data_IF_746765059786
#
_entry.id   IF_746765059786
#
_cell.length_a   1.000
_cell.length_b   1.000
_cell.length_c   1.000
_cell.angle_alpha   90.00
_cell.angle_beta   90.00
_cell.angle_gamma   90.00
#
_symmetry.space_group_name_H-M   'P 1'
#
loop_
_entity.id
_entity.type
_entity.pdbx_description
1 polymer ?
#
# COMPACT_ATOMS: atom_id res chain seq x y z
N UNK A 1 0.85 -16.93 -9.51
CA UNK A 1 1.14 -16.58 -7.71
C UNK A 1 0.59 -15.26 -7.44
N UNK A 2 -0.42 -14.87 -6.40
CA UNK A 2 -0.54 -13.19 -6.34
C UNK A 2 0.52 -12.68 -5.69
N UNK A 3 0.48 -11.69 -6.13
CA UNK A 3 1.54 -10.51 -5.58
C UNK A 3 1.33 -10.26 -3.93
N UNK A 4 2.92 -10.06 -3.03
CA UNK A 4 2.83 -9.93 -2.31
C UNK A 4 2.45 -8.40 -1.94
N UNK A 5 1.94 -8.09 -0.72
CA UNK A 5 1.47 -6.46 -0.69
C UNK A 5 2.51 -5.90 1.01
N UNK A 6 2.96 -4.37 0.22
CA UNK A 6 3.53 -3.65 1.31
C UNK A 6 2.73 -2.91 1.58
N UNK A 7 1.98 -2.51 3.00
CA UNK A 7 1.17 -1.84 3.66
C UNK A 7 1.75 -0.80 4.42
N UNK A 8 1.91 0.37 4.36
CA UNK A 8 1.97 1.73 5.07
C UNK A 8 0.77 1.67 6.41
N UNK A 9 1.46 1.62 7.29
CA UNK A 9 0.05 1.85 8.60
C UNK A 9 0.39 3.12 9.43
N UNK A 10 -0.70 3.94 9.42
CA UNK A 10 -0.94 5.18 9.88
C UNK A 10 -1.78 5.28 11.26
N UNK A 11 -1.00 5.68 12.36
CA UNK A 11 -1.79 5.75 13.42
C UNK A 11 -2.35 7.28 13.91
N UNK A 12 -3.98 7.22 13.82
CA UNK A 12 -4.31 8.93 13.79
C UNK A 12 -4.94 8.94 15.58
N UNK A 13 -4.94 10.22 15.77
CA UNK A 13 -5.37 10.61 16.90
C UNK A 13 -6.26 12.12 16.76
N UNK A 14 -7.48 12.46 17.01
CA UNK A 14 -7.39 13.46 17.14
C UNK A 14 -7.81 13.85 15.53
N UNK A 15 -7.37 13.02 14.41
CA UNK A 15 -7.48 13.92 13.06
C UNK A 15 -6.30 13.96 12.62
N UNK A 16 -4.93 13.54 13.32
CA UNK A 16 -3.79 14.04 13.14
C UNK A 16 -3.14 12.49 12.81
N UNK A 17 -1.81 12.21 11.72
CA UNK A 17 -1.40 11.20 11.85
C UNK A 17 -0.19 11.23 12.97
N UNK A 18 -0.37 10.77 13.88
CA UNK A 18 1.26 10.42 15.13
C UNK A 18 1.50 9.12 14.90
N UNK A 19 2.80 9.57 15.81
CA UNK A 19 4.08 8.51 16.23
C UNK A 19 4.47 8.01 17.08
N UNK A 20 4.47 7.24 18.03
CA UNK A 20 5.04 7.10 19.08
C UNK A 20 5.55 5.22 19.53
N UNK A 21 6.58 5.23 20.12
CA UNK A 21 6.56 3.60 20.69
C UNK A 21 5.50 3.28 21.54
N UNK A 22 4.87 1.88 21.84
CA UNK A 22 3.50 1.86 22.30
C UNK A 22 3.10 2.96 22.94
N UNK A 23 2.54 3.61 21.64
CA UNK A 23 1.54 4.82 21.78
C UNK A 23 1.95 5.65 23.15
N UNK A 24 3.42 5.55 23.77
CA UNK A 24 4.27 6.59 24.89
C UNK A 24 4.61 7.86 23.62
N UNK A 25 4.53 8.82 23.89
CA UNK A 25 5.08 10.50 23.15
C UNK A 25 5.16 10.16 22.08
N UNK A 26 3.43 10.24 21.49
CA UNK A 26 3.18 10.67 20.63
C UNK A 26 3.22 11.87 20.00
N UNK A 27 3.89 12.30 19.21
CA UNK A 27 4.57 13.32 17.70
C UNK A 27 3.39 13.27 16.83
N UNK A 28 3.15 15.06 16.22
CA UNK A 28 2.76 14.82 14.97
C UNK A 28 3.31 14.43 13.83
N UNK A 29 2.67 13.63 13.22
CA UNK A 29 3.89 13.06 11.96
C UNK A 29 2.90 13.70 10.44
N UNK A 30 2.02 14.37 10.57
CA UNK A 30 1.35 14.92 9.33
C UNK A 30 -0.14 14.66 9.12
N UNK A 31 -0.70 15.42 8.26
CA UNK A 31 -1.88 15.35 7.67
C UNK A 31 -2.39 13.61 7.58
N UNK A 32 -3.43 12.71 7.38
CA UNK A 32 -3.92 11.69 6.99
C UNK A 32 -3.70 11.77 5.92
N UNK A 33 -4.23 12.80 4.87
CA UNK A 33 -4.57 12.72 3.77
C UNK A 33 -3.50 12.83 2.80
N UNK A 34 -2.73 13.85 2.96
CA UNK A 34 -1.13 13.76 2.64
C UNK A 34 -0.26 13.03 2.66
N UNK A 35 -0.18 12.12 3.38
CA UNK A 35 0.77 11.34 3.80
C UNK A 35 -0.04 9.74 3.46
N UNK A 36 -1.37 10.01 3.14
CA UNK A 36 -1.43 8.39 2.35
C UNK A 36 -1.73 8.88 1.15
N UNK A 37 -1.85 10.08 0.49
CA UNK A 37 -1.66 10.86 -1.31
C UNK A 37 0.34 10.50 -1.38
N UNK A 38 1.11 10.21 -0.62
CA UNK A 38 2.60 10.50 -0.87
C UNK A 38 2.43 8.70 -0.76
N UNK A 39 2.15 8.08 0.03
CA UNK A 39 1.83 6.69 -0.29
C UNK A 39 1.66 5.76 -1.12
N UNK A 40 0.40 6.15 -1.57
CA UNK A 40 -0.14 6.00 -3.01
C UNK A 40 0.69 6.07 -4.17
N UNK A 41 1.26 7.72 -4.21
CA UNK A 41 2.53 7.40 -5.27
C UNK A 41 3.80 7.03 -4.96
N UNK A 42 4.01 6.61 -3.51
CA UNK A 42 5.23 5.88 -3.81
C UNK A 42 5.50 4.28 -4.16
N UNK A 43 3.73 3.69 -4.25
CA UNK A 43 3.85 2.94 -4.57
C UNK A 43 3.43 1.54 -3.80
N UNK A 44 2.53 2.13 -2.64
CA UNK A 44 2.19 1.55 -1.63
C UNK A 44 0.92 0.58 -2.10
N UNK A 45 0.87 -0.89 -1.69
CA UNK A 45 -0.52 -1.64 -2.46
C UNK A 45 -1.70 -1.84 -1.41
N UNK A 46 -1.46 -0.99 -0.11
CA UNK A 46 -2.82 -0.76 0.71
C UNK A 46 -2.58 0.18 1.90
N UNK A 47 -3.49 0.91 2.35
CA UNK A 47 -3.04 1.61 3.38
C UNK A 47 -3.64 1.32 4.79
N UNK A 48 -3.24 1.16 5.78
CA UNK A 48 -4.21 0.98 7.12
C UNK A 48 -4.18 2.40 8.31
N UNK A 49 -5.53 2.54 8.61
CA UNK A 49 -5.87 3.63 9.21
C UNK A 49 -5.91 2.73 10.39
N UNK A 50 -5.23 3.40 11.84
CA UNK A 50 -5.71 2.75 12.68
C UNK A 50 -5.96 3.83 13.83
N UNK A 51 -6.91 4.57 14.22
CA UNK A 51 -7.65 5.37 15.05
C UNK A 51 -7.80 5.04 16.49
N UNK A 52 -6.55 5.93 17.19
CA UNK A 52 -6.53 5.45 18.86
C UNK A 52 -7.10 7.12 19.48
N UNK A 53 -8.14 7.21 19.04
CA UNK A 53 -8.36 8.43 20.03
C UNK A 53 -9.46 7.81 20.59
N UNK A 54 -9.46 8.17 22.43
CA UNK A 54 -10.20 7.38 23.12
C UNK A 54 -11.71 7.98 23.43
N UNK A 55 -11.94 8.96 22.76
CA UNK A 55 -13.51 9.44 22.76
C UNK A 55 -14.44 9.59 21.96
N UNK A 56 -15.65 9.19 22.58
CA UNK A 56 -17.08 9.00 21.47
C UNK A 56 -17.47 10.06 20.76
N UNK A 57 -16.85 11.85 20.86
CA UNK A 57 -16.65 12.44 19.51
C UNK A 57 -15.62 12.37 18.65
N UNK A 58 -14.75 11.37 18.52
CA UNK A 58 -13.72 11.09 17.68
C UNK A 58 -14.52 10.84 16.00
N UNK A 59 -15.53 10.13 16.21
CA UNK A 59 -16.12 9.46 15.03
C UNK A 59 -16.47 10.08 13.86
N UNK A 60 -17.29 11.19 14.23
CA UNK A 60 -17.51 12.15 12.78
C UNK A 60 -15.79 12.35 12.29
N UNK A 61 -14.59 12.73 13.19
CA UNK A 61 -13.72 12.94 12.69
C UNK A 61 -12.92 11.50 11.63
N UNK A 62 -13.22 10.55 12.48
CA UNK A 62 -12.65 9.50 11.43
C UNK A 62 -13.70 8.92 10.07
N UNK A 63 -14.85 9.63 10.00
CA UNK A 63 -15.80 9.39 8.71
C UNK A 63 -15.55 10.61 7.85
N UNK A 64 -15.08 12.06 8.14
CA UNK A 64 -14.43 13.04 7.25
C UNK A 64 -13.12 12.67 6.94
N UNK A 65 -12.14 12.50 8.01
CA UNK A 65 -11.15 11.65 7.67
C UNK A 65 -10.82 10.56 6.43
N UNK A 66 -11.77 9.63 6.95
CA UNK A 66 -11.96 8.35 5.71
C UNK A 66 -12.43 9.10 3.90
N UNK A 67 -13.09 9.87 3.64
CA UNK A 67 -13.73 10.66 2.45
C UNK A 67 -12.77 11.57 2.06
N UNK A 68 -11.89 12.39 2.80
CA UNK A 68 -10.76 13.37 2.18
C UNK A 68 -9.96 12.14 1.63
N UNK A 69 -9.18 11.14 2.81
CA UNK A 69 -8.64 9.83 1.77
C UNK A 69 -9.32 9.35 0.56
N UNK A 70 -10.33 8.64 0.51
CA UNK A 70 -10.98 8.17 -0.54
C UNK A 70 -11.44 9.07 -1.89
N UNK A 71 -11.38 10.27 -1.59
CA UNK A 71 -10.68 11.54 -2.95
C UNK A 71 -10.17 10.81 -3.45
N UNK A 72 -8.53 11.26 -2.59
CA UNK A 72 -7.40 11.28 -3.04
C UNK A 72 -6.47 9.89 -3.71
N UNK A 73 -6.54 9.21 -2.69
CA UNK A 73 -6.39 7.30 -2.76
C UNK A 73 -6.93 6.50 -3.74
N UNK A 74 -6.37 6.04 -4.51
CA UNK A 74 -6.92 4.51 -5.52
C UNK A 74 -6.47 3.22 -5.42
N UNK A 75 -5.18 3.16 -4.23
CA UNK A 75 -5.38 1.77 -3.53
C UNK A 75 -6.22 1.34 -2.06
N UNK A 76 -6.47 0.56 -1.96
CA UNK A 76 -7.64 0.23 -0.77
C UNK A 76 -6.67 0.42 0.46
N UNK A 77 -7.86 0.88 0.91
CA UNK A 77 -7.79 1.06 2.52
C UNK A 77 -8.12 0.53 3.63
N UNK A 78 -7.52 -0.23 4.71
CA UNK A 78 -8.08 -0.03 6.02
C UNK A 78 -8.54 0.81 6.99
N UNK A 79 -9.33 0.44 7.49
CA UNK A 79 -9.57 1.41 8.97
C UNK A 79 -10.15 1.04 10.01
N UNK A 80 -9.32 0.73 11.36
CA UNK A 80 -9.34 -0.09 12.54
C UNK A 80 -9.62 1.26 13.63
N UNK A 81 -10.15 0.78 14.73
CA UNK A 81 -10.27 2.10 16.07
C UNK A 81 -11.56 2.11 16.26
N UNK A 82 -11.89 1.57 17.25
CA UNK A 82 -13.48 2.22 18.32
C UNK A 82 -15.07 1.96 17.57
N UNK A 83 -14.56 0.94 16.37
CA UNK A 83 -15.45 0.23 15.63
C UNK A 83 -16.38 -1.22 16.61
N UNK A 84 -17.53 -1.13 16.90
CA UNK A 84 -18.51 -2.27 17.93
C UNK A 84 -19.70 -2.69 17.47
N UNK A 85 -19.94 -1.81 15.87
CA UNK A 85 -20.97 -2.46 16.17
C UNK A 85 -21.41 -2.38 14.04
N UNK A 86 -22.78 -3.11 13.42
CA UNK A 86 -22.84 -3.10 11.99
C UNK A 86 -23.02 -1.66 11.59
N UNK A 87 -23.42 -0.45 12.23
CA UNK A 87 -23.93 0.74 12.08
C UNK A 87 -22.38 1.22 11.71
N UNK A 88 -21.50 1.23 12.88
CA UNK A 88 -20.18 1.96 12.99
C UNK A 88 -19.28 1.32 11.62
N UNK A 89 -19.91 -0.05 11.16
CA UNK A 89 -18.79 -0.86 9.94
C UNK A 89 -19.58 0.19 8.63
N UNK A 90 -21.07 0.04 8.82
CA UNK A 90 -21.49 0.91 7.39
C UNK A 90 -21.55 2.14 7.38
N UNK A 91 -21.24 3.06 8.68
CA UNK A 91 -20.59 4.20 8.35
C UNK A 91 -19.52 4.59 7.78
N UNK A 92 -18.53 3.59 8.61
CA UNK A 92 -16.76 3.38 7.49
C UNK A 92 -16.50 3.39 5.99
N UNK A 93 -17.53 1.91 5.60
CA UNK A 93 -17.55 1.82 4.34
C UNK A 93 -18.52 2.07 3.33
N UNK A 94 -19.52 3.29 3.79
CA UNK A 94 -20.25 4.10 2.75
C UNK A 94 -19.25 5.35 3.10
N UNK A 95 -18.63 5.92 4.08
CA UNK A 95 -17.26 6.82 3.92
C UNK A 95 -16.48 6.93 2.58
N UNK A 96 -15.79 5.71 2.72
CA UNK A 96 -14.94 5.37 1.01
C UNK A 96 -14.13 4.01 1.30
N UNK A 97 -14.06 3.49 3.16
CA UNK A 97 -13.03 2.51 3.46
C UNK A 97 -13.58 0.83 2.53
N UNK A 98 -12.65 0.74 2.01
CA UNK A 98 -12.88 -0.45 1.49
C UNK A 98 -13.20 -1.51 2.72
N UNK A 99 -12.07 -1.68 3.56
CA UNK A 99 -12.30 -2.34 4.44
C UNK A 99 -12.23 -1.55 6.01
N UNK A 100 -12.72 -2.71 7.15
CA UNK A 100 -12.48 -2.48 8.59
C UNK A 100 -11.64 -3.53 8.81
N UNK A 101 -11.04 -2.79 10.24
CA UNK A 101 -10.59 -3.55 11.48
C UNK A 101 -10.79 -3.65 12.91
N UNK A 102 -11.63 -5.31 13.13
CA UNK A 102 -11.96 -5.21 14.54
C UNK A 102 -10.54 -6.45 15.35
N UNK A 103 -10.50 -5.64 16.70
CA UNK A 103 -9.74 -5.98 17.77
C UNK A 103 -10.56 -6.22 18.77
N UNK A 104 -10.41 -5.67 19.92
CA UNK A 104 -11.30 -5.69 21.09
C UNK A 104 -12.98 -5.79 20.86
N UNK A 105 -13.72 -5.24 19.61
CA UNK A 105 -14.81 -5.73 19.80
C UNK A 105 -14.87 -7.06 19.29
N UNK A 106 -14.29 -7.68 18.33
CA UNK A 106 -13.90 -9.02 17.92
C UNK A 106 -13.73 -10.27 18.81
N UNK A 107 -12.98 -9.29 20.26
CA UNK A 107 -12.64 -10.52 21.30
C UNK A 107 -13.95 -10.70 22.15
N UNK A 108 -14.48 -9.51 21.96
CA UNK A 108 -15.96 -9.16 23.42
C UNK A 108 -17.05 -9.88 22.91
N UNK A 109 -17.22 -9.60 21.47
CA UNK A 109 -18.24 -10.49 20.59
C UNK A 109 -18.06 -11.10 19.24
N UNK A 110 -17.71 -12.16 19.27
CA UNK A 110 -17.16 -12.66 17.96
C UNK A 110 -17.96 -12.83 17.27
N UNK A 111 -19.34 -13.00 17.37
CA UNK A 111 -20.38 -13.20 16.35
C UNK A 111 -20.65 -11.44 15.90
N UNK A 112 -20.26 -10.69 16.10
CA UNK A 112 -19.99 -9.55 15.30
C UNK A 112 -18.98 -9.37 13.84
N UNK A 113 -18.10 -10.56 14.01
CA UNK A 113 -17.40 -10.88 13.08
C UNK A 113 -18.41 -11.28 12.11
N UNK A 114 -19.46 -12.66 12.18
CA UNK A 114 -20.31 -13.10 11.66
C UNK A 114 -21.47 -12.42 11.29
N UNK A 115 -21.81 -11.35 11.80
CA UNK A 115 -22.82 -10.39 11.09
C UNK A 115 -22.00 -9.39 10.10
N UNK A 116 -21.16 -8.99 10.52
CA UNK A 116 -20.42 -8.28 9.34
C UNK A 116 -20.07 -9.11 7.76
N UNK A 117 -19.41 -10.02 8.50
CA UNK A 117 -18.95 -10.70 7.24
C UNK A 117 -20.23 -11.29 5.98
N UNK A 118 -21.56 -11.61 6.85
CA UNK A 118 -22.89 -11.94 5.98
C UNK A 118 -23.41 -10.62 6.01
N UNK A 119 -23.59 -9.29 6.16
CA UNK A 119 -23.71 -8.09 5.55
C UNK A 119 -22.90 -7.44 4.55
N UNK A 120 -21.45 -7.82 4.79
CA UNK A 120 -20.54 -6.90 4.34
C UNK A 120 -19.47 -7.42 2.95
N UNK A 121 -19.45 -9.23 3.29
CA UNK A 121 -18.72 -9.78 2.90
C UNK A 121 -17.48 -9.60 3.71
N UNK A 122 -16.84 -10.99 3.51
CA UNK A 122 -15.75 -11.46 4.04
C UNK A 122 -14.00 -10.72 3.79
N UNK A 123 -14.68 -10.23 2.56
CA UNK A 123 -13.45 -9.23 2.13
C UNK A 123 -13.34 -7.84 2.79
N UNK A 124 -14.05 -7.45 3.13
CA UNK A 124 -14.48 -5.72 4.31
C UNK A 124 -13.95 -6.00 5.74
N UNK A 125 -13.86 -7.24 5.87
CA UNK A 125 -13.43 -7.55 7.48
C UNK A 125 -12.20 -8.44 7.65
N UNK A 126 -11.35 -7.33 8.69
CA UNK A 126 -10.20 -7.69 9.05
C UNK A 126 -10.22 -8.12 10.17
N UNK A 127 -9.86 -8.91 10.88
CA UNK A 127 -9.38 -8.79 12.45
C UNK A 127 -8.28 -8.68 12.88
N UNK A 128 -7.58 -7.97 13.56
CA UNK A 128 -6.74 -7.71 13.85
C UNK A 128 -6.49 -8.33 15.34
N UNK A 129 -5.17 -9.12 15.57
CA UNK A 129 -5.22 -10.27 16.62
C UNK A 129 -3.32 -9.51 17.63
N UNK A 130 -3.66 -8.96 18.32
CA UNK A 130 -2.45 -8.89 19.07
C UNK A 130 -2.24 -9.81 19.79
N UNK A 131 -0.53 -10.24 20.24
CA UNK A 131 -0.47 -11.24 20.66
C UNK A 131 0.73 -11.35 21.50
N UNK A 132 1.04 -11.84 22.38
CA UNK A 132 2.34 -11.51 23.50
C UNK A 132 2.44 -12.98 23.53
N UNK A 133 3.86 -13.47 23.96
CA UNK A 133 4.69 -14.97 24.32
C UNK A 133 4.37 -15.15 25.61
N UNK A 134 4.25 -15.69 25.53
CA UNK A 134 3.99 -16.34 27.31
C UNK A 134 5.02 -17.52 27.64
N UNK A 135 5.85 -16.58 28.55
CA UNK A 135 6.97 -17.62 29.28
C UNK A 135 7.18 -18.74 29.71
N UNK A 136 7.48 -19.58 28.76
CA UNK A 136 7.40 -21.15 28.83
C UNK A 136 6.92 -21.96 28.24
N UNK A 137 6.22 -21.32 27.12
CA UNK A 137 5.44 -21.61 25.91
C UNK A 137 6.84 -22.23 24.94
N UNK A 138 7.07 -24.06 25.34
CA UNK A 138 6.97 -24.35 23.87
C UNK A 138 5.97 -24.82 22.84
N UNK A 139 6.66 -24.34 21.62
CA UNK A 139 5.68 -24.32 20.69
C UNK A 139 5.62 -25.95 20.14
N UNK A 140 4.41 -26.24 20.55
CA UNK A 140 3.96 -27.75 19.85
C UNK A 140 3.27 -27.94 18.90
N UNK A 141 3.61 -27.67 17.57
CA UNK A 141 3.19 -27.76 16.18
C UNK A 141 2.81 -29.48 15.91
N UNK A 142 1.99 -29.86 15.99
CA UNK A 142 2.16 -31.16 15.64
C UNK A 142 2.05 -31.36 14.05
N UNK A 143 3.56 -31.72 13.56
CA UNK A 143 4.41 -31.80 12.43
C UNK A 143 4.61 -31.00 12.14
N UNK A 144 5.97 -30.75 12.06
CA UNK A 144 7.25 -30.02 11.19
C UNK A 144 8.14 -30.63 11.96
N UNK A 145 8.98 -31.32 11.10
CA UNK A 145 10.41 -32.03 11.30
C UNK A 145 11.67 -31.53 12.60
N UNK A 146 11.40 -32.88 12.90
CA UNK A 146 12.49 -32.64 13.88
C UNK A 146 13.92 -31.75 13.44
N UNK A 147 14.38 -30.92 13.89
CA UNK A 147 15.36 -30.05 14.73
C UNK A 147 15.66 -28.75 15.65
N UNK A 148 14.51 -28.62 15.97
CA UNK A 148 14.00 -27.43 16.78
C UNK A 148 14.75 -28.07 18.37
N UNK A 149 16.18 -27.44 19.05
CA UNK A 149 17.05 -27.46 20.18
C UNK A 149 16.34 -26.40 20.88
N UNK A 150 15.29 -27.02 21.67
CA UNK A 150 14.80 -25.82 22.73
C UNK A 150 13.94 -26.20 23.54
N UNK A 151 14.47 -27.26 24.63
CA UNK A 151 13.12 -28.10 25.19
C UNK A 151 13.91 -27.48 27.11
N UNK A 152 13.11 -26.38 27.47
CA UNK A 152 13.13 -26.39 28.98
C UNK A 152 11.81 -27.44 29.42
N UNK A 153 13.13 -28.03 30.34
CA UNK A 153 11.91 -29.17 30.77
C UNK A 153 11.27 -28.93 32.14
N UNK A 154 11.41 -27.59 32.60
CA UNK A 154 11.05 -27.09 34.06
C UNK A 154 9.29 -26.02 33.38
N UNK A 155 8.92 -26.24 32.58
CA UNK A 155 7.90 -25.73 32.36
C UNK A 155 6.23 -26.61 32.58
N UNK A 156 5.53 -25.36 33.92
CA UNK A 156 4.17 -26.49 34.03
C UNK A 156 3.15 -26.93 33.38
N UNK A 157 3.15 -27.81 33.38
CA UNK A 157 2.66 -28.87 32.17
C UNK A 157 0.98 -28.14 32.05
N UNK A 158 0.21 -27.77 32.72
CA UNK A 158 -0.97 -27.72 32.83
C UNK A 158 -1.39 -25.99 32.38
N UNK A 159 0.04 -25.53 31.79
CA UNK A 159 0.05 -23.88 31.36
C UNK A 159 -0.20 -23.70 30.07
N UNK A 160 0.86 -24.79 29.71
CA UNK A 160 0.84 -25.43 27.99
C UNK A 160 -0.37 -26.12 27.00
N UNK A 161 -1.12 -26.55 27.91
CA UNK A 161 -2.27 -27.17 26.96
C UNK A 161 -3.10 -26.05 26.72
N UNK A 162 -3.31 -24.70 27.36
CA UNK A 162 -4.17 -23.70 26.87
C UNK A 162 -3.59 -22.97 25.90
N UNK A 163 -2.17 -22.70 25.24
CA UNK A 163 -1.64 -22.01 24.48
C UNK A 163 -0.70 -22.76 23.89
N UNK A 164 -1.57 -23.65 22.82
CA UNK A 164 -0.80 -24.68 22.52
C UNK A 164 0.51 -23.90 21.00
N UNK A 165 0.12 -22.37 20.59
CA UNK A 165 0.94 -21.64 19.98
C UNK A 165 1.83 -21.08 20.80
N UNK A 166 1.86 -20.89 22.21
CA UNK A 166 2.95 -20.19 22.79
C UNK A 166 2.52 -18.22 22.65
N UNK A 167 1.23 -18.32 22.55
CA UNK A 167 0.67 -17.04 22.15
C UNK A 167 -0.32 -16.83 22.83
N UNK A 168 -0.37 -15.88 23.76
CA UNK A 168 -1.85 -15.10 24.10
C UNK A 168 -2.06 -14.03 23.81
N UNK A 169 -4.02 -14.04 22.61
CA UNK A 169 -4.33 -13.01 22.35
C UNK A 169 -4.30 -11.49 23.62
N UNK A 170 -4.19 -10.40 22.92
CA UNK A 170 -4.32 -9.51 24.06
C UNK A 170 -4.81 -8.21 23.05
N UNK A 171 -5.60 -7.48 24.02
CA UNK A 171 -6.52 -6.62 23.32
C UNK A 171 -6.18 -5.48 24.43
N UNK A 172 -6.98 -3.96 23.76
CA UNK A 172 -6.71 -2.77 24.53
C UNK A 172 -5.13 -2.15 24.68
N UNK A 173 -5.05 -2.33 23.62
CA UNK A 173 -2.84 -1.68 23.14
C UNK A 173 -2.53 -2.89 23.85
N UNK A 174 -2.77 -3.97 23.90
CA UNK A 174 -1.80 -4.86 24.62
C UNK A 174 -1.90 -5.24 26.28
N UNK A 175 -3.16 -4.20 27.00
CA UNK A 175 -2.84 -3.95 28.47
C UNK A 175 -3.15 -5.21 29.04
N UNK A 176 -4.34 -5.40 28.23
CA UNK A 176 -5.19 -6.68 28.58
C UNK A 176 -5.47 -8.28 27.99
N UNK A 177 -5.00 -9.16 28.78
CA UNK A 177 -5.00 -10.24 28.29
C UNK A 177 -6.15 -11.21 28.32
N UNK A 178 -6.54 -11.78 27.32
CA UNK A 178 -7.97 -12.44 26.98
C UNK A 178 -8.07 -14.19 27.35
N UNK A 179 -6.92 -14.68 27.35
CA UNK A 179 -6.85 -15.83 27.88
C UNK A 179 -7.25 -16.63 26.83
N UNK A 180 -7.60 -16.65 25.33
CA UNK A 180 -6.96 -16.86 24.04
C UNK A 180 -5.96 -17.19 23.82
N UNK A 181 -5.58 -18.56 22.81
CA UNK A 181 -4.63 -19.21 22.09
C UNK A 181 -5.08 -17.73 21.11
N UNK A 182 -3.59 -17.54 20.19
CA UNK A 182 -3.49 -16.52 19.29
C UNK A 182 -3.53 -17.47 17.80
N UNK A 183 -3.72 -18.79 18.12
CA UNK A 183 -3.57 -20.10 16.30
C UNK A 183 -5.27 -20.34 16.23
N UNK A 184 -5.70 -20.52 17.60
CA UNK A 184 -6.87 -20.86 17.65
C UNK A 184 -8.19 -19.94 17.46
N UNK A 185 -7.90 -19.00 17.89
CA UNK A 185 -8.48 -17.71 17.89
C UNK A 185 -8.20 -17.27 16.23
N UNK A 186 -7.37 -17.57 15.53
CA UNK A 186 -6.86 -16.92 14.40
C UNK A 186 -8.13 -18.02 13.36
N UNK A 187 -8.16 -19.41 13.24
CA UNK A 187 -9.30 -20.36 13.09
C UNK A 187 -10.60 -20.36 13.67
N UNK A 188 -10.67 -19.70 14.50
CA UNK A 188 -12.19 -19.20 15.23
C UNK A 188 -12.65 -17.93 14.47
N UNK A 189 -11.85 -16.62 14.16
CA UNK A 189 -12.46 -15.82 13.21
C UNK A 189 -12.49 -16.25 12.07
N UNK A 190 -11.73 -16.87 11.43
CA UNK A 190 -11.80 -17.44 10.21
C UNK A 190 -13.02 -17.65 10.09
N UNK A 191 -13.31 -19.19 10.74
CA UNK A 191 -14.69 -19.59 10.75
C UNK A 191 -15.82 -18.78 10.97
N UNK A 192 -15.72 -17.74 10.97
CA UNK A 192 -16.71 -16.55 11.57
C UNK A 192 -16.90 -16.10 10.48
N UNK A 193 -15.97 -15.99 9.41
CA UNK A 193 -15.88 -15.18 7.64
C UNK A 193 -15.32 -13.52 8.05
N UNK A 194 -14.49 -13.70 8.68
CA UNK A 194 -13.50 -12.62 8.56
C UNK A 194 -11.99 -12.95 7.38
N UNK A 195 -11.95 -12.27 6.13
CA UNK A 195 -11.99 -11.96 5.05
C UNK A 195 -10.05 -11.93 5.02
N UNK A 196 -9.26 -11.13 6.16
CA UNK A 196 -8.14 -11.19 6.59
C UNK A 196 -7.28 -11.13 8.03
N UNK A 197 -6.18 -11.40 8.23
CA UNK A 197 -5.91 -11.30 9.65
C UNK A 197 -5.01 -9.99 9.52
N UNK A 198 -4.48 -9.37 11.15
CA UNK A 198 -3.86 -8.01 10.85
C UNK A 198 -2.94 -8.67 12.51
N UNK A 199 -1.64 -9.85 11.83
CA UNK A 199 -1.20 -9.90 13.20
C UNK A 199 -0.14 -9.05 13.62
N UNK A 200 -0.19 -8.34 14.96
CA UNK A 200 0.98 -7.76 16.01
C UNK A 200 1.14 -8.80 16.44
N UNK A 201 2.44 -8.86 16.44
CA UNK A 201 3.14 -9.27 18.02
C UNK A 201 3.85 -8.13 18.45
N UNK A 202 3.93 -7.79 20.24
CA UNK A 202 3.90 -6.69 20.89
C UNK A 202 5.53 -6.93 21.63
N UNK A 203 5.47 -8.49 21.70
CA UNK A 203 7.11 -8.01 21.81
C UNK A 203 8.34 -7.65 20.94
N UNK A 204 7.17 -7.96 19.83
CA UNK A 204 8.45 -7.38 18.40
C UNK A 204 8.53 -5.53 18.41
N UNK A 205 6.98 -5.30 18.56
CA UNK A 205 6.71 -3.76 18.26
C UNK A 205 7.33 -3.27 18.60
N UNK A 206 7.38 -1.96 17.79
CA UNK A 206 8.87 -0.83 17.82
C UNK A 206 10.33 -1.15 18.04
N UNK A 207 10.81 -2.57 18.08
CA UNK A 207 12.17 -3.19 18.45
C UNK A 207 12.63 -2.82 17.42
N UNK A 208 12.42 -3.01 16.08
CA UNK A 208 13.68 -3.00 15.06
C UNK A 208 14.35 -4.45 14.54
N UNK A 209 13.89 -5.61 15.43
CA UNK A 209 14.23 -6.76 15.52
C UNK A 209 13.87 -7.97 14.73
N UNK A 210 12.81 -7.47 13.55
CA UNK A 210 12.34 -8.17 12.58
C UNK A 210 11.15 -8.94 13.22
N UNK A 211 10.00 -9.41 12.06
CA UNK A 211 8.36 -9.47 12.83
C UNK A 211 8.67 -10.60 13.56
N UNK A 212 7.56 -11.48 14.15
CA UNK A 212 7.83 -12.47 14.53
C UNK A 212 7.22 -13.58 13.86
N UNK A 213 8.26 -14.24 13.03
CA UNK A 213 7.88 -15.07 11.81
C UNK A 213 7.49 -16.26 12.16
N UNK A 214 7.84 -16.74 13.82
CA UNK A 214 7.17 -17.80 14.64
C UNK A 214 5.83 -17.82 13.98
N UNK A 215 5.34 -16.87 14.95
CA UNK A 215 3.50 -16.80 15.50
C UNK A 215 3.05 -16.67 13.63
N UNK A 216 3.84 -15.45 13.19
CA UNK A 216 3.36 -15.65 12.01
C UNK A 216 3.19 -16.97 10.72
N UNK A 217 4.15 -17.79 10.82
CA UNK A 217 4.20 -18.57 10.34
C UNK A 217 3.04 -19.76 10.77
N UNK A 218 2.89 -19.75 12.37
CA UNK A 218 1.74 -20.60 12.82
C UNK A 218 0.67 -20.62 12.74
N UNK A 219 0.13 -19.04 12.68
CA UNK A 219 -1.26 -18.60 12.34
C UNK A 219 -1.25 -19.01 10.49
N UNK A 220 -0.24 -18.45 9.22
CA UNK A 220 -0.19 -18.53 8.00
C UNK A 220 -0.45 -20.12 7.67
N UNK A 221 -0.03 -20.94 8.25
CA UNK A 221 -0.34 -22.52 8.13
C UNK A 221 -1.43 -22.81 8.60
N UNK A 222 -2.37 -21.96 9.29
CA UNK A 222 -3.34 -22.88 10.04
C UNK A 222 -4.90 -22.02 9.55
N UNK A 223 -4.57 -21.10 9.11
CA UNK A 223 -5.87 -20.78 8.30
C UNK A 223 -5.33 -20.53 6.40
N UNK A 224 -7.01 -20.33 5.95
CA UNK A 224 -6.40 -19.72 4.27
C UNK A 224 -7.06 -18.59 3.96
N UNK A 225 -7.28 -17.59 4.67
CA UNK A 225 -7.27 -16.34 4.73
C UNK A 225 -6.14 -15.57 4.55
N UNK A 226 -5.67 -14.81 3.63
CA UNK A 226 -4.49 -13.71 4.04
C UNK A 226 -3.87 -13.72 5.38
N UNK A 227 -2.86 -13.20 5.87
CA UNK A 227 -1.87 -13.09 6.92
C UNK A 227 -1.32 -11.64 6.56
N UNK A 228 -1.41 -10.35 7.22
CA UNK A 228 -0.46 -9.46 7.32
C UNK A 228 0.45 -9.92 8.56
N UNK A 229 2.02 -9.53 8.59
CA UNK A 229 2.71 -9.51 9.49
C UNK A 229 2.99 -7.90 9.98
N UNK A 230 2.38 -7.44 11.24
CA UNK A 230 2.92 -6.16 12.10
C UNK A 230 3.81 -6.22 13.03
N UNK A 231 4.16 -5.26 13.40
CA UNK A 231 5.40 -5.11 14.57
C UNK A 231 6.72 -5.60 14.27
N UNK A 232 7.81 -4.64 14.65
CA UNK A 232 9.03 -5.17 14.17
C UNK A 232 10.03 -5.43 13.62
N UNK A 233 9.53 -4.86 12.16
CA UNK A 233 10.47 -4.58 11.05
C UNK A 233 11.60 -3.28 10.97
N UNK A 234 12.79 -3.94 10.71
CA UNK A 234 13.73 -2.50 10.63
C UNK A 234 14.87 -2.25 9.83
N UNK A 235 15.02 -3.44 8.87
CA UNK A 235 15.63 -3.51 7.48
C UNK A 235 14.87 -4.50 6.50
N UNK A 236 15.18 -3.92 5.38
CA UNK A 236 14.77 -4.66 4.21
C UNK A 236 14.76 -6.28 4.26
N UNK A 237 15.39 -6.90 4.67
CA UNK A 237 15.41 -8.47 5.15
C UNK A 237 13.83 -8.77 5.67
N UNK A 238 13.89 -8.00 6.73
CA UNK A 238 12.69 -8.40 7.66
C UNK A 238 11.44 -8.53 7.08
N UNK A 239 11.38 -7.66 6.48
CA UNK A 239 10.10 -8.05 5.06
C UNK A 239 10.22 -9.16 4.14
N UNK A 240 11.22 -9.71 3.91
CA UNK A 240 11.64 -10.88 3.07
C UNK A 240 11.44 -11.76 4.10
N UNK A 241 11.81 -11.98 5.06
CA UNK A 241 11.82 -13.00 6.09
C UNK A 241 10.81 -13.06 6.40
N UNK A 242 9.71 -12.08 6.78
CA UNK A 242 8.00 -12.09 7.15
C UNK A 242 7.25 -12.91 6.17
N UNK A 243 8.14 -12.44 4.69
CA UNK A 243 7.00 -12.90 3.50
C UNK A 243 7.28 -14.88 3.71
N UNK A 244 9.00 -15.11 3.43
CA UNK A 244 9.33 -16.72 3.43
C UNK A 244 9.30 -16.99 4.63
N UNK A 245 9.67 -17.33 5.55
CA UNK A 245 9.49 -17.60 6.80
C UNK A 245 8.18 -17.52 7.24
N UNK A 246 8.35 -16.15 7.73
CA UNK A 246 6.64 -16.04 7.92
C UNK A 246 5.30 -16.64 7.33
N UNK A 247 5.75 -16.77 6.06
CA UNK A 247 4.53 -16.72 5.53
C UNK A 247 3.34 -16.30 5.16
N UNK A 248 3.99 -14.74 5.62
CA UNK A 248 3.12 -13.32 5.25
C UNK A 248 2.24 -13.20 4.00
N UNK A 249 1.34 -12.89 3.61
CA UNK A 249 0.87 -12.26 2.29
C UNK A 249 0.74 -10.74 2.07
N UNK A 250 0.76 -10.10 3.22
CA UNK A 250 1.50 -8.84 3.07
C UNK A 250 2.67 -8.67 4.24
N UNK A 251 2.97 -7.78 4.17
CA UNK A 251 4.01 -7.10 5.65
C UNK A 251 3.62 -5.11 5.35
N UNK A 252 3.36 -5.08 7.11
CA UNK A 252 3.10 -4.09 7.66
C UNK A 252 3.97 -3.46 8.20
N UNK A 253 4.15 -2.12 7.97
CA UNK A 253 5.29 -1.21 8.91
C UNK A 253 4.72 0.19 9.01
N UNK A 254 5.30 0.99 10.06
CA UNK A 254 4.63 2.71 10.21
C UNK A 254 6.02 3.42 10.04
N UNK A 255 6.97 3.30 11.22
CA UNK A 255 7.72 4.16 11.47
C UNK A 255 9.27 3.95 10.32
N UNK A 256 9.46 3.00 9.75
CA UNK A 256 10.51 3.15 8.54
C UNK A 256 9.54 3.85 7.11
N UNK A 257 8.65 3.82 7.02
CA UNK A 257 8.05 4.73 5.63
C UNK A 257 8.26 6.08 6.67
N UNK A 258 7.64 6.20 6.95
CA UNK A 258 7.35 7.47 7.70
C UNK A 258 8.04 8.73 8.09
N UNK A 259 9.33 8.05 8.31
CA UNK A 259 10.79 8.92 8.49
C UNK A 259 11.71 8.41 7.30
N UNK A 260 10.90 7.77 6.25
CA UNK A 260 11.62 7.66 4.76
C UNK A 260 13.24 6.79 5.21
N UNK A 261 13.32 5.98 6.07
CA UNK A 261 14.16 5.32 6.71
C UNK A 261 14.44 4.00 5.72
N UNK A 262 13.08 3.55 4.87
CA UNK A 262 13.37 2.34 3.85
C UNK A 262 11.93 3.19 2.91
N UNK A 263 12.56 3.42 1.36
CA UNK A 263 11.54 3.64 0.51
C UNK A 263 10.32 2.70 0.26
N UNK A 264 9.01 2.44 -0.24
CA UNK A 264 8.28 1.51 -0.45
C UNK A 264 9.07 1.24 -1.89
N UNK A 265 9.02 1.79 -2.94
CA UNK A 265 10.22 1.95 -4.01
C UNK A 265 10.99 0.78 -3.94
N UNK A 266 12.26 1.30 -3.33
CA UNK A 266 13.75 0.58 -2.74
C UNK A 266 13.21 -0.89 -2.20
N UNK A 267 12.05 -0.95 -1.28
CA UNK A 267 11.46 -2.18 -1.12
C UNK A 267 11.08 -3.31 -1.49
N UNK A 268 10.60 -3.01 -2.44
CA UNK A 268 9.89 -3.25 -3.92
C UNK A 268 10.92 -4.43 -4.53
N UNK A 269 11.54 -3.39 -4.76
CA UNK A 269 13.34 -3.38 -5.62
C UNK A 269 13.50 -4.91 -5.40
N UNK A 270 13.97 -4.56 -3.77
CA UNK A 270 14.35 -5.48 -3.18
C UNK A 270 14.00 -7.02 -3.09
N UNK A 271 12.65 -6.79 -3.07
CA UNK A 271 12.05 -8.05 -3.10
C UNK A 271 11.53 -8.97 -4.15
N UNK A 272 11.36 -7.80 -5.11
CA UNK A 272 11.29 -8.51 -6.63
C UNK A 272 12.77 -9.33 -7.15
N UNK A 273 13.92 -8.20 -6.79
CA UNK A 273 15.17 -8.70 -7.09
C UNK A 273 15.56 -10.21 -6.70
N UNK A 274 14.90 -10.14 -5.65
CA UNK A 274 14.67 -11.90 -4.69
C UNK A 274 13.92 -12.93 -5.16
N UNK A 275 13.14 -12.58 -5.84
CA UNK A 275 12.19 -13.81 -6.61
C UNK A 275 10.76 -12.97 -6.04
N UNK A 276 10.75 -12.24 -5.22
CA UNK A 276 9.17 -12.31 -4.42
C UNK A 276 7.95 -11.57 -5.68
N UNK A 277 6.80 -12.18 -5.99
CA UNK A 277 6.04 -10.82 -6.62
C UNK A 277 5.38 -10.04 -5.88
N UNK A 278 5.89 -8.88 -6.37
CA UNK A 278 5.51 -7.47 -5.78
C UNK A 278 4.60 -6.85 -7.06
N UNK A 279 4.34 -5.54 -6.56
CA UNK A 279 3.43 -4.47 -7.66
C UNK A 279 4.28 -3.62 -7.63
N UNK A 280 4.76 -3.60 -9.06
CA UNK A 280 5.97 -2.89 -9.35
C UNK A 280 5.46 -1.43 -10.02
N UNK A 281 5.55 -0.41 -9.94
CA UNK A 281 5.22 0.76 -10.92
C UNK A 281 6.45 0.72 -12.10
N UNK A 282 5.34 1.05 -13.12
CA UNK A 282 5.76 1.21 -14.27
C UNK A 282 6.77 2.33 -14.74
N UNK A 283 7.70 1.78 -15.76
CA UNK A 283 8.79 3.11 -15.78
C UNK A 283 8.06 4.31 -16.50
N UNK A 284 6.85 4.37 -17.67
CA UNK A 284 6.05 5.52 -17.58
C UNK A 284 5.10 5.96 -16.77
N UNK A 285 4.43 5.39 -14.93
CA UNK A 285 4.53 5.95 -14.19
C UNK A 285 5.54 6.44 -13.20
N UNK A 286 6.77 5.75 -13.09
CA UNK A 286 7.78 6.48 -12.90
C UNK A 286 7.87 7.77 -13.18
N UNK A 287 8.07 7.75 -14.74
CA UNK A 287 8.73 9.07 -15.58
C UNK A 287 7.23 10.11 -14.85
N UNK A 288 6.00 9.58 -15.25
CA UNK A 288 5.02 10.60 -15.14
C UNK A 288 4.67 10.95 -13.95
N UNK A 289 4.86 10.62 -12.78
CA UNK A 289 4.73 11.40 -10.98
C UNK A 289 6.03 11.95 -10.45
N UNK A 290 7.20 11.89 -11.86
CA UNK A 290 8.56 12.82 -11.38
C UNK A 290 8.33 14.18 -12.18
N UNK A 291 7.09 13.92 -13.26
CA UNK A 291 6.94 15.62 -13.74
C UNK A 291 5.87 16.53 -13.09
N UNK A 292 6.55 17.71 -13.32
CA UNK A 292 5.41 18.74 -12.78
C UNK A 292 4.58 18.96 -14.30
N UNK A 293 3.49 18.99 -13.76
CA UNK A 293 1.74 19.07 -14.15
C UNK A 293 1.67 20.57 -14.52
N UNK A 294 0.66 20.64 -15.38
CA UNK A 294 0.13 22.26 -15.21
C UNK A 294 -1.23 22.17 -14.30
N UNK A 295 -1.80 23.39 -14.44
CA UNK A 295 -3.26 23.01 -13.97
C UNK A 295 -4.12 22.30 -14.22
N UNK A 296 -4.43 22.00 -15.62
CA UNK A 296 -4.71 20.95 -16.47
C UNK A 296 -4.46 19.33 -16.39
N UNK A 297 -3.15 18.93 -15.31
CA UNK A 297 -2.58 17.78 -15.29
C UNK A 297 -1.56 17.70 -16.24
N UNK A 298 -1.58 18.24 -17.07
CA UNK A 298 -1.02 18.28 -18.73
C UNK A 298 0.72 18.30 -18.44
N UNK A 299 1.49 17.82 -19.41
CA UNK A 299 3.06 18.32 -19.66
C UNK A 299 2.88 18.70 -20.63
N UNK A 300 3.57 19.59 -21.27
CA UNK A 300 4.46 20.06 -22.47
C UNK A 300 4.86 18.76 -23.17
N UNK A 301 4.83 18.83 -24.66
CA UNK A 301 5.72 17.79 -25.23
C UNK A 301 6.63 18.36 -26.13
N UNK A 302 7.83 18.59 -25.90
CA UNK A 302 8.39 19.43 -27.86
C UNK A 302 8.90 18.35 -28.44
N UNK A 303 8.48 18.04 -29.74
CA UNK A 303 9.17 16.78 -30.95
C UNK A 303 10.16 17.62 -32.24
N UNK A 304 11.25 16.76 -31.90
CA UNK A 304 12.25 17.26 -32.75
C UNK A 304 12.53 15.98 -33.75
N UNK A 305 13.22 16.74 -34.92
CA UNK A 305 13.49 15.47 -35.91
C UNK A 305 15.32 15.18 -35.44
N UNK A 306 15.22 13.72 -35.18
CA UNK A 306 16.13 13.46 -35.18
C UNK A 306 17.50 13.67 -35.80
N UNK A 307 17.50 13.66 -36.53
CA UNK A 307 18.46 13.78 -37.73
C UNK A 307 18.60 15.03 -38.03
N UNK A 308 17.78 15.68 -38.39
CA UNK A 308 18.31 17.59 -38.52
C UNK A 308 18.30 17.94 -37.56
N UNK A 309 17.89 17.75 -36.22
CA UNK A 309 17.36 18.50 -34.74
C UNK A 309 16.55 20.16 -34.94
N UNK A 310 15.70 20.01 -35.87
CA UNK A 310 14.99 21.08 -36.34
C UNK A 310 13.61 20.15 -35.30
N UNK A 311 12.79 21.97 -34.73
CA UNK A 311 11.41 21.66 -33.56
C UNK A 311 10.58 21.68 -34.91
N UNK A 312 9.97 20.29 -35.08
CA UNK A 312 8.60 20.32 -35.76
C UNK A 312 7.41 20.54 -35.02
N UNK A 313 7.04 20.38 -33.31
CA UNK A 313 5.55 20.43 -33.05
C UNK A 313 5.85 20.78 -31.40
N UNK A 314 5.28 21.58 -30.49
CA UNK A 314 4.41 21.59 -29.64
C UNK A 314 3.25 20.79 -29.47
N UNK A 315 3.51 20.00 -28.45
CA UNK A 315 1.61 19.76 -27.89
C UNK A 315 1.47 19.31 -25.95
N UNK A 316 0.69 18.78 -26.48
CA UNK A 316 0.57 17.99 -24.30
C UNK A 316 0.24 17.05 -23.95
N UNK A 317 0.42 16.57 -23.20
CA UNK A 317 0.70 14.83 -22.87
C UNK A 317 0.08 14.63 -21.17
N UNK A 318 -1.15 13.54 -21.33
CA UNK A 318 -1.40 13.43 -19.80
C UNK A 318 -0.80 11.96 -19.37
N UNK A 319 -1.33 11.27 -18.65
CA UNK A 319 -0.31 10.20 -18.36
C UNK A 319 -0.43 9.00 -19.39
N UNK A 320 -1.83 8.73 -19.99
CA UNK A 320 -2.56 8.04 -21.28
C UNK A 320 -1.49 7.73 -22.59
N UNK A 321 -1.05 9.37 -22.83
CA UNK A 321 -0.81 9.38 -23.94
C UNK A 321 0.56 9.30 -23.32
N UNK A 322 1.46 9.42 -22.41
CA UNK A 322 2.52 9.40 -22.38
C UNK A 322 3.06 7.69 -22.41
N UNK A 323 1.91 7.05 -21.67
CA UNK A 323 2.19 5.51 -21.35
C UNK A 323 1.99 4.55 -22.64
N UNK A 324 1.38 5.31 -23.32
CA UNK A 324 0.80 4.81 -24.89
C UNK A 324 1.41 5.30 -25.89
N UNK A 325 2.63 6.62 -25.78
CA UNK A 325 4.07 6.79 -26.46
C UNK A 325 5.17 5.57 -26.14
N UNK A 326 5.58 5.36 -24.86
CA UNK A 326 6.25 4.69 -24.44
C UNK A 326 6.08 3.00 -25.07
N UNK A 327 4.40 2.62 -24.73
CA UNK A 327 4.45 1.34 -25.58
C UNK A 327 4.82 1.50 -26.88
N UNK A 328 4.23 2.21 -27.75
CA UNK A 328 4.17 1.95 -29.07
C UNK A 328 5.08 2.09 -29.65
N UNK A 329 6.12 3.49 -29.21
CA UNK A 329 7.37 3.94 -29.53
C UNK A 329 6.48 5.10 -30.90
N UNK A 330 5.15 5.53 -30.81
CA UNK A 330 4.49 6.42 -31.80
C UNK A 330 4.30 7.51 -30.63
N UNK A 331 4.22 8.55 -31.72
CA UNK A 331 3.92 9.69 -30.50
C UNK A 331 2.41 9.80 -30.53
N UNK A 332 1.80 9.98 -28.86
CA UNK A 332 0.37 9.93 -28.53
C UNK A 332 0.28 11.28 -27.84
N UNK A 333 -0.45 12.25 -28.16
CA UNK A 333 -0.86 13.45 -27.41
C UNK A 333 -2.19 13.66 -26.81
N UNK A 334 -2.15 14.13 -25.78
CA UNK A 334 -3.61 14.86 -25.22
C UNK A 334 -3.90 15.70 -26.35
N UNK A 335 -5.40 15.93 -26.65
CA UNK A 335 -5.96 17.35 -27.89
C UNK A 335 -6.80 17.91 -26.75
N UNK A 336 -6.17 19.12 -25.86
CA UNK A 336 -6.61 20.09 -25.28
C UNK A 336 -8.08 20.49 -25.71
N UNK A 337 -8.61 20.46 -27.10
CA UNK A 337 -9.68 20.71 -27.91
C UNK A 337 -10.50 20.00 -27.62
N UNK A 338 -10.03 18.14 -27.96
CA UNK A 338 -11.10 17.45 -28.03
C UNK A 338 -11.69 17.01 -26.21
N UNK A 339 -10.76 16.85 -25.51
CA UNK A 339 -10.32 16.09 -24.53
C UNK A 339 -9.92 14.51 -24.85
N UNK A 340 -9.39 14.64 -25.10
CA UNK A 340 -9.04 12.90 -25.54
C UNK A 340 -7.30 12.70 -26.38
N UNK A 341 -7.53 11.49 -25.95
CA UNK A 341 -5.83 10.84 -27.02
C UNK A 341 -5.94 10.84 -27.70
N UNK A 342 -4.81 11.26 -28.92
CA UNK A 342 -4.24 11.20 -30.06
C UNK A 342 -3.65 10.72 -30.53
N UNK A 343 -3.37 9.61 -31.56
CA UNK A 343 -2.46 9.26 -32.29
C UNK A 343 -1.89 10.01 -33.49
N UNK A 344 -0.88 10.79 -33.73
CA UNK A 344 -0.17 11.46 -34.59
C UNK A 344 0.31 10.71 -35.52
N UNK A 345 -0.09 11.12 -36.82
CA UNK A 345 -0.96 10.42 -38.30
C UNK A 345 -1.89 9.23 -38.45
N UNK A 346 -2.46 8.75 -37.41
CA UNK A 346 -3.53 8.22 -37.56
C UNK A 346 -4.46 8.29 -38.82
N UNK A 347 -5.40 9.91 -39.15
CA UNK A 347 -5.72 10.06 -40.36
C UNK A 347 -4.93 10.21 -41.84
N UNK A 348 -3.38 11.05 -41.34
CA UNK A 348 -3.20 11.40 -42.36
C UNK A 348 -1.65 10.20 -43.10
N UNK A 349 -1.38 9.47 -42.13
CA UNK A 349 0.10 8.19 -42.17
C UNK A 349 0.77 9.20 -42.20
N UNK A 350 1.10 10.18 -41.27
CA UNK A 350 2.33 11.17 -41.06
C UNK A 350 2.69 10.96 -39.83
N UNK A 351 2.96 9.39 -39.51
CA UNK A 351 3.64 9.12 -38.01
C UNK A 351 4.75 10.12 -37.60
N UNK A 352 4.84 9.79 -36.15
CA UNK A 352 5.95 10.05 -35.50
C UNK A 352 6.80 9.05 -34.64
N UNK A 353 7.55 8.34 -35.12
CA UNK A 353 8.60 7.54 -34.70
C UNK A 353 9.36 8.13 -33.46
N UNK A 354 9.50 7.30 -32.15
CA UNK A 354 10.05 7.77 -31.13
C UNK A 354 11.41 7.17 -30.95
N UNK A 355 12.47 7.71 -30.97
CA UNK A 355 13.90 7.17 -30.81
C UNK A 355 14.46 7.25 -29.27
N UNK A 356 14.19 8.42 -29.07
CA UNK A 356 14.63 9.18 -26.95
C UNK A 356 13.87 10.29 -26.73
N UNK A 357 13.91 10.19 -25.63
CA UNK A 357 13.36 11.07 -25.19
C UNK A 357 14.35 11.93 -24.02
N UNK A 358 14.24 13.30 -23.23
CA UNK A 358 15.05 13.57 -22.50
C UNK A 358 13.90 14.72 -21.86
N UNK A 359 14.34 15.07 -20.45
CA UNK A 359 13.58 15.57 -19.56
C UNK A 359 14.01 16.76 -19.38
N UNK A 360 13.77 17.90 -19.43
CA UNK A 360 14.44 19.22 -18.98
C UNK A 360 14.73 19.06 -17.00
N UNK A 361 15.69 20.73 -17.23
CA UNK A 361 16.15 20.79 -15.49
C UNK A 361 14.73 20.88 -14.48
N UNK A 362 13.64 21.31 -14.50
CA UNK A 362 12.52 21.35 -13.79
C UNK A 362 11.86 20.49 -13.80
N UNK A 363 11.50 19.51 -14.85
CA UNK A 363 10.47 18.55 -14.86
C UNK A 363 9.35 18.98 -15.00
N UNK A 364 9.19 20.17 -15.96
CA UNK A 364 8.31 20.22 -16.93
C UNK A 364 7.96 20.35 -18.24
N UNK A 365 8.58 19.96 -18.79
CA UNK A 365 8.44 19.73 -20.56
C UNK A 365 9.60 18.28 -21.00
N UNK A 366 8.73 17.47 -21.67
CA UNK A 366 9.50 16.43 -22.26
C UNK A 366 9.90 16.73 -23.90
N UNK A 367 10.89 16.55 -24.22
CA UNK A 367 11.66 16.48 -25.42
C UNK A 367 11.61 15.14 -26.44
N UNK A 368 11.27 15.10 -27.10
CA UNK A 368 11.08 13.87 -28.12
C UNK A 368 11.97 13.83 -29.31
N UNK A 369 12.65 13.04 -29.29
CA UNK A 369 12.97 13.27 -31.15
C UNK A 369 12.85 11.62 -31.62
N UNK A 370 12.34 12.21 -32.65
CA UNK A 370 11.35 11.34 -33.63
C UNK A 370 12.30 11.44 -35.08
N UNK A 371 11.58 10.26 -35.72
CA UNK A 371 11.81 10.54 -36.88
C UNK A 371 10.45 10.85 -37.70
N UNK A 372 9.79 11.81 -38.21
CA UNK A 372 8.48 11.80 -39.00
C UNK A 372 8.34 11.20 -40.15
N UNK A 373 7.62 10.52 -40.48
CA UNK A 373 7.17 10.48 -42.17
C UNK A 373 5.96 11.42 -42.11
N UNK A 374 6.19 11.76 -43.77
CA UNK A 374 5.60 13.53 -44.18
C UNK A 374 5.56 14.20 -43.74
N UNK A 375 4.57 15.18 -43.53
CA UNK A 375 4.37 16.54 -42.69
C UNK A 375 3.91 16.15 -41.44
N UNK A 376 4.58 16.93 -40.18
CA UNK A 376 4.25 17.16 -38.88
C UNK A 376 3.34 17.92 -38.72
N UNK A 377 2.71 19.05 -39.39
CA UNK A 377 1.88 19.83 -39.55
C UNK A 377 0.52 19.65 -40.28
N UNK A 378 -0.43 20.00 -40.05
CA UNK A 378 -1.95 19.67 -40.66
C UNK A 378 -1.62 20.73 -42.26
N UNK A 379 -1.44 21.82 -42.53
CA UNK A 379 -0.74 22.57 -43.36
C UNK A 379 0.17 21.85 -44.40
N UNK A 380 0.62 20.77 -44.25
CA UNK A 380 1.49 20.43 -45.15
C UNK A 380 2.83 20.73 -45.00
N UNK A 381 3.43 21.49 -43.99
CA UNK A 381 4.67 21.74 -43.51
C UNK A 381 5.79 20.40 -42.55
N UNK A 382 6.86 20.48 -42.83
CA UNK A 382 7.39 19.67 -42.21
C UNK A 382 7.52 19.96 -40.57
N UNK A 383 7.76 21.16 -40.36
CA UNK A 383 7.37 21.68 -39.06
C UNK A 383 6.14 22.97 -38.55
N UNK A 384 5.33 22.53 -37.42
CA UNK A 384 4.33 23.96 -37.25
C UNK A 384 5.03 24.86 -36.96
N UNK A 385 6.43 25.19 -37.12
CA UNK A 385 7.47 26.32 -36.58
C UNK A 385 8.03 27.17 -38.14
N UNK A 386 7.19 26.89 -38.85
CA UNK A 386 7.32 26.94 -40.64
C UNK A 386 7.89 28.71 -41.00
N UNK A 387 6.86 29.84 -40.21
CA UNK A 387 6.64 31.07 -40.09
C UNK A 387 7.84 31.64 -39.55
N UNK A 388 8.96 32.29 -40.07
CA UNK A 388 9.66 33.19 -39.68
C UNK A 388 9.62 34.48 -39.27
N UNK A 389 10.27 35.32 -37.76
CA UNK A 389 9.73 36.31 -37.69
C UNK A 389 10.86 37.22 -37.85
N UNK A 390 10.46 38.30 -38.37
CA UNK A 390 11.49 39.64 -38.37
C UNK A 390 11.86 40.51 -37.13
N UNK A 391 13.41 39.86 -36.59
CA UNK A 391 13.39 40.49 -35.50
C UNK A 391 13.61 42.06 -35.28
N UNK A 392 13.93 42.77 -36.83
CA UNK A 392 14.91 43.89 -36.84
C UNK A 392 16.25 43.20 -37.71
#
# INVERSE_FOLDING_TARGET
MLSKRIIPCLDVKNGRVVKGTNFIALRDAGDPVECAKAYNEAGADELVFLDISATVEGRGTVVDMVKSVAEQVFIPFTVGGGIRSLEDIREILNAGADKISLNSAAVKDPELVKRASEKFGSQCVVVAIDVRERSGGKIRIASVDADFKGIDENANEEDNSKFPSGYEVVVAGGTKATGLDAVEWAKKVESLGAGEILLTSLDRDGTKSGFDNVITRAIADAVSIPVIASGGAGKMEDFYDGIVDGGADAVLAASLFHFGEIRIEDLKEYLAGRGIPVRTLTPALKLWQSLKKDKQGLVPAIVVEDSTKDVLMMAYMDYESLEKTMETKLMHYHSRSRNSLWLKGETSGHYQHVKRASLDCDRDTLLFYIDQDGAACHTGNHSCFFTDIDLG
#
